data_IF_369354924514
#
_entry.id   IF_369354924514
#
_cell.length_a   1.000
_cell.length_b   1.000
_cell.length_c   1.000
_cell.angle_alpha   90.00
_cell.angle_beta   90.00
_cell.angle_gamma   90.00
#
_symmetry.space_group_name_H-M   'P 1'
#
loop_
_entity.id
_entity.type
_entity.pdbx_description
1 polymer ?
#
# COMPACT_ATOMS: atom_id res chain seq x y z
N UNK A 1 -13.06 -9.47 15.82
CA UNK A 1 -12.48 -10.54 14.70
C UNK A 1 -11.89 -9.47 13.61
N UNK A 2 -11.36 -8.07 14.16
CA UNK A 2 -10.68 -7.42 12.99
C UNK A 2 -9.59 -6.33 13.08
N UNK A 3 -8.52 -7.90 13.72
CA UNK A 3 -7.05 -8.12 13.53
C UNK A 3 -6.15 -8.77 13.10
N UNK A 4 -7.03 -9.95 12.51
CA UNK A 4 -5.78 -11.05 11.45
C UNK A 4 -5.17 -10.73 10.80
N UNK A 5 -6.12 -9.97 9.65
CA UNK A 5 -5.47 -9.42 8.37
C UNK A 5 -4.46 -8.63 8.68
N UNK A 6 -4.86 -7.47 9.64
CA UNK A 6 -3.87 -6.42 9.34
C UNK A 6 -2.43 -6.80 10.59
N UNK A 7 -2.47 -7.50 11.47
CA UNK A 7 -1.16 -8.43 12.07
C UNK A 7 -0.80 -9.05 10.89
N UNK A 8 -1.36 -9.64 10.31
CA UNK A 8 -0.82 -10.62 8.77
C UNK A 8 0.11 -9.63 7.89
N UNK A 9 -0.37 -8.47 7.28
CA UNK A 9 -0.24 -7.34 6.43
C UNK A 9 1.25 -6.96 7.15
N UNK A 10 1.38 -6.80 8.99
CA UNK A 10 2.16 -5.66 9.51
C UNK A 10 2.17 -4.74 9.70
N UNK A 11 0.46 -4.11 9.13
CA UNK A 11 0.21 -2.80 9.67
C UNK A 11 0.16 -1.79 10.63
N UNK A 12 0.88 -0.77 10.54
CA UNK A 12 1.68 -0.18 11.70
C UNK A 12 0.68 0.90 12.22
N UNK A 13 -0.21 1.34 10.77
CA UNK A 13 -1.22 2.41 11.55
C UNK A 13 -1.88 2.78 10.42
N UNK A 14 -3.04 3.24 10.65
CA UNK A 14 -3.87 3.84 9.54
C UNK A 14 -3.98 5.23 9.44
N UNK A 15 -4.23 5.91 8.12
CA UNK A 15 -4.46 5.47 6.94
C UNK A 15 -3.44 3.95 6.43
N UNK A 16 -3.52 2.95 5.45
CA UNK A 16 -2.61 2.13 4.90
C UNK A 16 -3.37 1.55 3.77
N UNK A 17 -2.66 2.10 2.83
CA UNK A 17 -2.77 1.43 0.90
C UNK A 17 -1.64 0.32 0.70
N UNK A 18 -2.59 -0.74 0.33
CA UNK A 18 -1.26 -2.22 0.22
C UNK A 18 -1.12 -1.97 -1.63
N UNK A 19 -0.19 -2.24 -2.20
CA UNK A 19 0.11 -2.72 -3.57
C UNK A 19 0.15 -3.95 -3.43
N UNK A 20 -0.34 -4.97 -4.34
CA UNK A 20 0.20 -5.68 -5.05
C UNK A 20 0.86 -6.03 -6.43
N UNK A 21 2.01 -7.36 -6.70
CA UNK A 21 2.25 -7.42 -8.53
C UNK A 21 0.99 -8.37 -8.73
N UNK A 22 1.20 -8.76 -10.14
CA UNK A 22 0.23 -9.91 -11.21
C UNK A 22 0.28 -11.10 -10.51
N UNK A 23 1.58 -11.88 -9.68
CA UNK A 23 1.56 -12.86 -9.23
C UNK A 23 0.87 -12.89 -7.24
N UNK A 24 0.36 -11.58 -6.89
CA UNK A 24 -0.64 -11.79 -5.76
C UNK A 24 0.65 -11.06 -4.41
N UNK A 25 1.67 -11.10 -5.08
CA UNK A 25 2.86 -10.80 -4.09
C UNK A 25 3.06 -9.31 -3.68
N UNK A 26 2.70 -9.11 -2.13
CA UNK A 26 2.75 -7.47 -1.82
C UNK A 26 3.95 -6.75 -2.06
N UNK A 27 3.72 -5.62 -2.41
CA UNK A 27 4.98 -4.53 -2.71
C UNK A 27 5.52 -3.47 -1.12
N UNK A 28 6.00 -3.70 -0.44
CA UNK A 28 5.82 -3.40 0.74
C UNK A 28 6.36 -1.88 1.40
N UNK A 29 7.64 -1.86 -0.10
CA UNK A 29 8.31 -0.82 0.01
C UNK A 29 7.35 0.57 -0.93
N UNK A 30 6.01 -0.15 -1.63
CA UNK A 30 5.36 0.75 -2.31
C UNK A 30 3.51 1.60 -1.12
N UNK A 31 4.22 0.95 -0.41
CA UNK A 31 3.32 1.09 0.69
C UNK A 31 2.45 2.95 1.07
N UNK A 32 1.62 3.00 1.03
CA UNK A 32 1.03 5.05 1.20
C UNK A 32 0.72 4.30 2.98
N UNK A 33 1.43 4.96 3.61
CA UNK A 33 0.84 5.45 5.17
C UNK A 33 0.88 6.74 5.40
N UNK A 34 -0.45 7.04 5.94
CA UNK A 34 -1.17 8.59 5.45
C UNK A 34 -1.72 8.99 4.64
N UNK A 35 -1.81 10.63 4.64
CA UNK A 35 -2.22 11.45 3.45
C UNK A 35 -1.31 10.96 2.76
N UNK A 36 -1.85 10.95 1.06
CA UNK A 36 -1.05 11.15 0.08
C UNK A 36 -2.25 11.99 -1.19
N UNK A 37 -1.45 13.49 -1.52
CA UNK A 37 -2.66 14.42 -2.58
C UNK A 37 -2.93 13.71 -3.94
N UNK A 38 -3.72 14.22 -4.87
CA UNK A 38 -4.01 13.62 -5.92
C UNK A 38 -3.07 13.92 -7.09
N UNK A 39 -2.27 14.44 -7.16
CA UNK A 39 -0.89 14.70 -7.54
C UNK A 39 0.19 13.49 -7.53
N UNK A 40 0.76 13.65 -6.20
CA UNK A 40 1.90 13.09 -5.57
C UNK A 40 1.15 10.87 -5.49
N UNK A 41 -0.27 10.90 -5.12
CA UNK A 41 -1.00 9.74 -5.51
C UNK A 41 -0.67 9.08 -7.22
N UNK A 42 -1.37 10.00 -8.32
CA UNK A 42 -0.98 9.53 -9.23
C UNK A 42 0.59 9.01 -9.60
N UNK A 43 1.45 10.14 -9.69
CA UNK A 43 3.09 9.65 -9.70
C UNK A 43 3.16 8.70 -9.08
N UNK A 44 2.83 7.92 -7.85
CA UNK A 44 3.48 7.06 -7.23
C UNK A 44 2.91 5.57 -7.80
N UNK A 45 1.60 5.78 -8.55
CA UNK A 45 1.18 4.71 -9.36
C UNK A 45 1.94 3.99 -10.74
N UNK A 46 2.68 5.71 -11.57
CA UNK A 46 2.69 5.40 -12.50
C UNK A 46 4.01 5.08 -12.57
N UNK A 47 5.24 5.22 -11.61
CA UNK A 47 6.03 4.74 -11.35
C UNK A 47 6.37 3.37 -10.95
N UNK A 48 5.15 2.78 -11.08
CA UNK A 48 5.36 1.26 -10.86
C UNK A 48 4.80 0.68 -12.25
N UNK A 49 4.19 1.40 -13.24
CA UNK A 49 3.94 0.83 -14.65
C UNK A 49 5.26 0.56 -15.50
N UNK A 50 6.79 0.96 -15.39
CA UNK A 50 7.40 0.82 -15.40
C UNK A 50 8.35 -0.36 -15.28
#
# INVERSE_FOLDING_TARGET
MTRALLKHLQVLGLPTILFFDTHGLEQPAARVTGFMDAKAFSEHLRNRSQ
#
